data_IF_335747421967
#
_entry.id   IF_335747421967
#
_cell.length_a   1.000
_cell.length_b   1.000
_cell.length_c   1.000
_cell.angle_alpha   90.00
_cell.angle_beta   90.00
_cell.angle_gamma   90.00
#
_symmetry.space_group_name_H-M   'P 1'
#
loop_
_entity.id
_entity.type
_entity.pdbx_description
1 polymer ?
#
# COMPACT_ATOMS: atom_id res chain seq x y z
N UNK A 1 -42.84 -0.20 24.48
CA UNK A 1 -41.67 -0.82 23.48
C UNK A 1 -40.99 -0.29 22.85
N UNK A 2 -39.79 -0.28 23.67
CA UNK A 2 -38.64 0.55 23.14
C UNK A 2 -38.63 -0.88 21.37
N UNK A 3 -37.22 0.11 20.54
CA UNK A 3 -36.59 -0.70 19.49
C UNK A 3 -35.71 -1.86 19.91
N UNK A 4 -35.03 -3.12 19.48
CA UNK A 4 -34.28 -3.43 19.93
C UNK A 4 -32.72 -2.94 19.65
N UNK A 5 -32.27 -3.05 20.63
CA UNK A 5 -31.02 -2.67 20.81
C UNK A 5 -29.54 -3.57 19.42
N UNK A 6 -29.27 -2.49 18.33
CA UNK A 6 -28.32 -3.37 17.73
C UNK A 6 -27.22 -3.59 18.53
N UNK A 7 -26.71 -5.15 18.52
CA UNK A 7 -25.27 -5.14 18.98
C UNK A 7 -24.18 -4.06 18.95
N UNK A 8 -23.38 -3.96 19.60
CA UNK A 8 -22.10 -2.82 18.84
C UNK A 8 -21.33 -3.93 18.16
N UNK A 9 -21.72 -4.07 16.97
CA UNK A 9 -20.21 -4.84 15.99
C UNK A 9 -19.38 -4.16 16.73
N UNK A 10 -18.17 -5.13 16.79
CA UNK A 10 -16.78 -5.11 17.26
C UNK A 10 -16.44 -3.33 17.07
N UNK A 11 -16.55 -2.64 17.76
CA UNK A 11 -15.59 -1.09 17.49
C UNK A 11 -14.01 -1.98 18.39
N UNK A 12 -13.18 -2.24 17.58
CA UNK A 12 -11.92 -1.62 17.96
C UNK A 12 -11.31 -0.72 16.78
N UNK A 13 -11.03 0.42 17.76
CA UNK A 13 -10.46 1.66 17.16
C UNK A 13 -8.91 0.96 17.96
N UNK A 14 -7.89 0.94 16.65
CA UNK A 14 -6.71 0.96 17.09
C UNK A 14 -6.00 1.78 16.77
N UNK A 15 -6.29 3.31 17.39
CA UNK A 15 -5.40 4.50 17.72
C UNK A 15 -3.77 4.21 18.72
N UNK A 16 -2.88 4.53 17.79
CA UNK A 16 -1.37 4.27 18.40
C UNK A 16 -0.96 5.24 17.68
N UNK A 17 -1.03 6.69 18.19
CA UNK A 17 0.08 7.34 18.20
C UNK A 17 1.23 6.85 19.09
N UNK A 18 2.05 6.72 18.25
CA UNK A 18 3.90 6.78 18.84
C UNK A 18 4.67 6.14 18.51
N UNK A 19 4.64 5.46 17.03
CA UNK A 19 5.64 5.19 16.22
C UNK A 19 5.55 5.52 14.62
N UNK A 20 6.13 5.61 14.18
CA UNK A 20 6.12 6.31 12.95
C UNK A 20 6.51 5.16 11.81
N UNK A 21 5.72 4.28 12.18
CA UNK A 21 5.52 2.77 10.97
C UNK A 21 3.95 2.19 10.93
N UNK A 22 3.78 2.70 10.96
CA UNK A 22 1.75 2.38 10.58
C UNK A 22 1.66 3.63 9.01
N UNK A 23 1.19 2.44 8.03
CA UNK A 23 0.63 2.81 7.03
C UNK A 23 -0.72 3.30 7.18
N UNK A 24 -0.98 4.03 6.76
CA UNK A 24 -2.69 4.58 6.85
C UNK A 24 -3.48 4.03 5.93
N UNK A 25 -4.03 2.69 5.81
CA UNK A 25 -5.14 2.19 4.75
C UNK A 25 -6.44 3.13 4.72
N UNK A 26 -7.05 2.81 5.64
CA UNK A 26 -8.15 3.73 5.68
C UNK A 26 -8.04 5.22 6.79
N UNK A 27 -8.97 6.04 6.32
CA UNK A 27 -9.26 6.54 7.13
C UNK A 27 -10.63 7.27 7.41
N UNK A 28 -11.54 7.82 8.68
CA UNK A 28 -12.45 8.53 8.44
C UNK A 28 -12.34 9.47 9.66
N UNK A 29 -13.03 10.72 8.94
CA UNK A 29 -12.95 11.47 10.13
C UNK A 29 -14.24 12.66 10.34
N UNK A 30 -15.03 12.55 8.61
CA UNK A 30 -16.73 13.35 8.83
C UNK A 30 -17.16 12.20 7.85
N UNK A 31 -18.06 13.02 7.18
CA UNK A 31 -19.00 12.05 6.29
C UNK A 31 -18.94 12.73 4.89
N UNK A 32 -17.58 13.91 4.47
CA UNK A 32 -17.53 13.86 3.11
C UNK A 32 -17.09 13.30 2.19
N UNK A 33 -17.12 11.84 2.33
CA UNK A 33 -16.78 11.41 1.15
C UNK A 33 -17.14 10.27 1.30
N UNK A 34 -18.29 9.45 0.71
CA UNK A 34 -18.49 8.25 0.60
C UNK A 34 -17.85 6.60 0.12
N UNK A 35 -18.09 5.87 1.38
CA UNK A 35 -17.15 4.73 1.63
C UNK A 35 -18.56 3.60 1.01
N UNK A 36 -19.52 3.87 0.29
CA UNK A 36 -20.76 2.85 -0.05
C UNK A 36 -20.30 3.12 -1.84
N UNK A 37 -19.70 2.24 -2.42
CA UNK A 37 -18.70 2.74 -3.54
C UNK A 37 -18.66 1.13 -4.77
N UNK A 38 -18.05 0.78 -5.68
CA UNK A 38 -17.78 0.07 -6.55
C UNK A 38 -16.34 -0.53 -6.08
N UNK A 39 -16.62 -1.78 -6.37
CA UNK A 39 -15.21 -2.22 -6.04
C UNK A 39 -13.71 -2.13 -7.24
N UNK A 40 -14.07 -1.80 -8.13
CA UNK A 40 -13.36 -1.13 -9.15
C UNK A 40 -12.72 0.60 -8.34
N UNK A 41 -13.85 1.03 -7.63
CA UNK A 41 -12.75 2.17 -7.06
C UNK A 41 -12.34 2.06 -5.68
N UNK A 42 -12.36 0.98 -5.22
CA UNK A 42 -11.95 0.22 -3.63
C UNK A 42 -10.60 -0.10 -4.35
N UNK A 43 -10.71 -0.88 -5.95
CA UNK A 43 -9.39 -1.27 -6.22
C UNK A 43 -8.37 -0.25 -6.76
N UNK A 44 -8.63 0.93 -7.16
CA UNK A 44 -8.20 2.16 -7.42
C UNK A 44 -7.98 2.82 -6.18
N UNK A 45 -8.45 2.85 -5.19
CA UNK A 45 -8.28 4.01 -3.91
C UNK A 45 -9.06 4.94 -4.09
N UNK A 46 -9.45 5.98 -3.18
CA UNK A 46 -9.99 7.18 -3.29
C UNK A 46 -10.15 8.22 -2.41
N UNK A 47 -10.86 9.55 -2.21
CA UNK A 47 -10.65 10.11 -1.07
C UNK A 47 -9.25 11.31 -1.24
N UNK A 48 -9.30 12.70 -0.65
CA UNK A 48 -8.57 13.72 -0.98
C UNK A 48 -7.26 13.58 -0.42
N UNK A 49 -6.86 12.53 -0.10
CA UNK A 49 -5.48 12.28 0.88
C UNK A 49 -5.27 11.84 2.49
N UNK A 50 -4.01 11.88 2.68
CA UNK A 50 -3.41 10.77 3.97
C UNK A 50 -4.27 11.06 4.82
N UNK A 51 -4.69 13.31 5.34
CA UNK A 51 -5.35 13.95 6.64
C UNK A 51 -6.46 14.02 6.39
N UNK A 52 -7.23 13.18 5.25
CA UNK A 52 -8.88 13.37 5.15
C UNK A 52 -9.78 11.90 4.71
N UNK A 53 -10.95 11.96 4.90
CA UNK A 53 -11.37 10.55 4.25
C UNK A 53 -10.82 9.80 3.26
N UNK A 54 -9.99 8.64 3.80
CA UNK A 54 -9.17 8.28 2.25
C UNK A 54 -9.56 6.71 2.34
N UNK A 55 -9.46 5.76 1.46
CA UNK A 55 -9.28 4.56 0.69
C UNK A 55 -8.09 4.25 -0.02
N UNK A 56 -6.77 3.79 0.05
CA UNK A 56 -5.46 4.01 -0.67
C UNK A 56 -5.41 2.52 -0.93
N UNK A 57 -5.27 2.24 -2.48
CA UNK A 57 -4.80 1.69 -3.44
C UNK A 57 -4.04 0.81 -2.36
N UNK A 58 -3.84 -0.56 -2.08
CA UNK A 58 -2.95 -1.06 -1.44
C UNK A 58 -1.30 -1.39 -2.14
N UNK A 59 -0.21 -0.64 -2.05
CA UNK A 59 0.64 -0.50 -2.60
C UNK A 59 1.60 -1.97 -2.56
N UNK A 60 1.01 -2.90 -1.95
CA UNK A 60 1.83 -4.11 -2.16
C UNK A 60 0.62 -4.82 -2.67
N UNK A 61 -0.92 -4.74 -3.26
CA UNK A 61 -1.24 -5.73 -4.61
C UNK A 61 -1.30 -4.77 -5.84
N UNK A 62 -0.50 -3.81 -5.44
CA UNK A 62 -0.54 -2.73 -7.05
C UNK A 62 1.16 -3.12 -7.22
N UNK A 63 2.15 -3.39 -6.15
CA UNK A 63 3.95 -3.10 -7.02
C UNK A 63 4.26 -4.73 -6.26
N UNK A 64 3.85 -5.62 -6.25
CA UNK A 64 3.78 -7.23 -5.67
C UNK A 64 5.10 -7.09 -4.18
N UNK A 65 4.49 -7.87 -3.16
CA UNK A 65 5.60 -7.90 -2.17
C UNK A 65 5.32 -7.25 -0.63
N UNK A 66 5.85 -7.56 0.43
CA UNK A 66 5.03 -6.97 1.10
C UNK A 66 6.48 -5.90 1.54
N UNK A 67 6.50 -4.59 2.06
CA UNK A 67 7.57 -3.71 2.48
C UNK A 67 6.87 -2.82 3.23
N UNK A 68 7.52 -1.99 3.99
CA UNK A 68 7.49 -0.93 4.86
C UNK A 68 6.97 0.35 3.44
N UNK A 69 5.87 0.46 2.56
CA UNK A 69 5.37 1.11 2.00
C UNK A 69 5.13 2.85 2.08
N UNK A 70 5.67 3.79 2.07
CA UNK A 70 5.12 5.19 1.81
C UNK A 70 5.12 5.97 0.42
N UNK A 71 3.86 5.88 0.62
CA UNK A 71 3.78 6.90 -1.16
C UNK A 71 3.74 5.82 -2.15
N UNK A 72 4.08 4.35 -1.79
CA UNK A 72 4.41 3.32 -1.93
C UNK A 72 5.60 3.28 -1.75
N UNK A 73 6.74 3.19 -3.19
CA UNK A 73 8.31 2.81 -2.19
C UNK A 73 9.12 3.74 -3.61
N UNK A 74 10.07 4.15 -3.58
CA UNK A 74 11.48 4.08 -4.40
C UNK A 74 12.52 2.88 -4.06
N UNK A 75 11.70 1.83 -3.09
CA UNK A 75 12.91 0.58 -3.75
C UNK A 75 11.97 -0.95 -3.19
N UNK A 76 11.56 -1.62 -3.69
CA UNK A 76 10.85 -3.25 -3.31
C UNK A 76 11.76 -4.12 -3.57
N UNK A 77 12.78 -4.66 -1.70
CA UNK A 77 13.06 -5.81 -1.73
C UNK A 77 12.61 -6.94 -2.60
N UNK A 78 11.40 -6.72 -1.80
CA UNK A 78 10.33 -8.08 -1.34
C UNK A 78 9.28 -8.22 -2.97
N UNK A 79 10.13 -7.36 -4.12
CA UNK A 79 9.21 -7.51 -5.54
C UNK A 79 8.82 -8.71 -5.97
N UNK A 80 8.85 -8.86 -7.22
CA UNK A 80 8.98 -10.17 -8.33
C UNK A 80 10.19 -9.94 -8.60
N UNK A 81 10.56 -10.93 -8.49
CA UNK A 81 11.92 -11.78 -9.15
C UNK A 81 12.66 -12.06 -10.64
N UNK A 82 12.93 -11.07 -11.41
CA UNK A 82 13.14 -11.44 -12.82
C UNK A 82 14.45 -11.96 -13.17
N UNK A 83 14.55 -13.11 -13.83
CA UNK A 83 16.28 -13.41 -15.09
C UNK A 83 16.40 -12.42 -15.63
N UNK A 84 17.94 -12.58 -16.02
CA UNK A 84 18.52 -11.60 -17.32
C UNK A 84 17.84 -12.69 -18.62
N UNK A 85 17.41 -11.48 -19.93
CA UNK A 85 17.83 -10.53 -19.77
C UNK A 85 16.43 -9.74 -18.94
N UNK A 86 15.48 -10.31 -18.92
CA UNK A 86 14.18 -9.50 -18.57
C UNK A 86 14.51 -8.31 -17.08
N UNK A 87 15.66 -8.67 -16.02
CA UNK A 87 15.87 -8.26 -15.55
C UNK A 87 16.71 -6.93 -15.38
N UNK A 88 17.41 -6.45 -16.61
CA UNK A 88 17.59 -5.35 -17.06
C UNK A 88 16.66 -4.28 -17.86
N UNK A 89 15.51 -4.72 -18.62
CA UNK A 89 14.23 -3.92 -18.72
C UNK A 89 12.93 -4.93 -18.86
N UNK A 90 12.56 -4.52 -17.00
CA UNK A 90 11.26 -5.11 -16.83
C UNK A 90 10.15 -4.82 -17.49
N UNK A 91 9.62 -3.63 -18.67
CA UNK A 91 8.76 -3.09 -19.47
C UNK A 91 7.50 -4.16 -20.15
N UNK A 92 6.43 -4.09 -19.73
CA UNK A 92 5.55 -2.57 -18.82
C UNK A 92 5.27 -3.06 -17.73
N UNK A 93 6.05 -3.68 -16.70
CA UNK A 93 5.88 -4.21 -15.68
C UNK A 93 6.41 -3.26 -14.81
N UNK A 94 5.83 -2.08 -14.59
CA UNK A 94 6.57 -0.87 -13.74
C UNK A 94 6.57 -1.16 -12.02
N UNK A 95 7.81 -1.09 -11.95
CA UNK A 95 8.26 -0.91 -10.08
C UNK A 95 7.96 -2.12 -9.26
N UNK A 96 7.34 -3.40 -9.87
CA UNK A 96 6.81 -4.63 -9.72
C UNK A 96 8.29 -5.84 -9.23
N UNK A 97 8.82 -5.42 -9.98
CA UNK A 97 10.41 -5.97 -10.02
C UNK A 97 11.31 -5.96 -8.17
N UNK A 98 12.44 -6.50 -8.23
CA UNK A 98 12.81 -6.33 -6.93
C UNK A 98 13.62 -5.22 -7.78
N UNK A 99 14.04 -3.96 -7.10
CA UNK A 99 14.09 -2.57 -7.42
C UNK A 99 14.51 -1.22 -6.62
N UNK A 100 14.92 -0.34 -6.96
CA UNK A 100 15.73 0.50 -6.61
C UNK A 100 15.78 1.35 -7.44
N UNK A 101 14.94 2.85 -7.36
CA UNK A 101 14.59 3.71 -8.39
C UNK A 101 15.84 4.80 -8.13
N UNK A 102 16.45 4.73 -7.64
CA UNK A 102 17.78 5.87 -7.47
C UNK A 102 18.96 4.92 -7.32
N UNK A 103 19.97 4.36 -8.20
CA UNK A 103 20.01 5.20 -9.39
C UNK A 103 19.56 4.52 -10.60
N UNK A 104 19.09 3.15 -10.26
CA UNK A 104 18.89 2.57 -11.34
C UNK A 104 17.22 2.79 -11.83
N UNK A 105 16.56 3.42 -11.53
CA UNK A 105 14.95 3.51 -12.34
C UNK A 105 14.39 2.22 -11.64
N UNK A 106 12.77 2.33 -11.73
CA UNK A 106 11.84 1.49 -11.94
C UNK A 106 11.39 0.12 -12.60
N UNK A 107 12.47 0.43 -13.92
CA UNK A 107 12.58 -0.62 -14.93
C UNK A 107 13.61 -1.74 -15.29
N UNK A 108 14.31 -2.16 -13.89
CA UNK A 108 15.74 -2.43 -13.76
C UNK A 108 15.63 -3.65 -11.97
N UNK A 109 15.30 -4.76 -12.17
CA UNK A 109 15.31 -5.07 -11.49
C UNK A 109 16.84 -6.18 -10.73
N UNK A 110 17.18 -6.06 -9.73
CA UNK A 110 18.41 -6.37 -8.97
C UNK A 110 18.71 -7.80 -9.22
N UNK A 111 19.51 -8.65 -9.39
CA UNK A 111 19.77 -9.37 -8.91
C UNK A 111 20.05 -10.57 -7.97
N UNK A 112 20.50 -9.49 -6.75
CA UNK A 112 21.12 -9.93 -5.35
C UNK A 112 20.29 -8.90 -4.61
N UNK A 113 19.54 -9.42 -3.25
CA UNK A 113 19.70 -8.22 -2.47
C UNK A 113 19.45 -8.99 -1.03
N UNK A 114 19.80 -8.48 0.01
CA UNK A 114 20.58 -8.76 1.09
C UNK A 114 20.04 -7.84 2.23
N UNK A 115 19.67 -7.97 2.87
CA UNK A 115 19.58 -7.42 4.62
C UNK A 115 19.99 -8.05 5.59
N UNK A 116 21.23 -7.05 6.24
CA UNK A 116 21.92 -7.79 7.50
C UNK A 116 21.23 -6.66 8.33
N UNK A 117 21.38 -7.31 9.96
CA UNK A 117 21.55 -6.63 11.49
C UNK A 117 22.34 -6.91 11.91
N UNK A 118 22.86 -6.25 12.43
CA UNK A 118 24.18 -6.22 13.53
C UNK A 118 23.86 -6.68 14.78
#
# INVERSE_FOLDING_TARGET
MPPTEASPCCTRVFVTSLSGCLISVQRRVDDSTSFDRSWAEYAAGFGPGPHSNHWIESCSAKYKGGWWYDACHCTNPNGLYFYSPTALNTAPVFAKSVCWSNPFGYYYSMKEFEMLLL
#
